data_IF_167807836507
#
_entry.id   IF_167807836507
#
_cell.length_a   1.000
_cell.length_b   1.000
_cell.length_c   1.000
_cell.angle_alpha   90.00
_cell.angle_beta   90.00
_cell.angle_gamma   90.00
#
_symmetry.space_group_name_H-M   'P 1'
#
loop_
_entity.id
_entity.type
_entity.pdbx_description
1 polymer ?
#
# COMPACT_ATOMS: atom_id res chain seq x y z
N UNK A 1 -12.56 12.80 -2.47
CA UNK A 1 -11.47 12.16 -3.07
C UNK A 1 -10.36 12.92 -3.67
N UNK A 2 -9.01 12.79 -2.92
CA UNK A 2 -7.91 13.46 -3.06
C UNK A 2 -7.05 12.75 -3.94
N UNK A 3 -7.14 11.47 -4.06
CA UNK A 3 -6.08 10.58 -5.46
C UNK A 3 -5.55 8.92 -4.80
N UNK A 4 -5.32 8.28 -5.67
CA UNK A 4 -4.72 6.77 -5.64
C UNK A 4 -3.35 6.78 -4.64
N UNK A 5 -3.32 5.44 -3.80
CA UNK A 5 -2.14 5.27 -3.42
C UNK A 5 -1.32 4.54 -4.01
N UNK A 6 -0.14 5.74 -4.13
CA UNK A 6 1.17 4.28 -4.89
C UNK A 6 2.15 3.40 -3.77
N UNK A 7 1.67 2.09 -3.76
CA UNK A 7 1.83 1.05 -2.97
C UNK A 7 3.75 0.95 -2.50
N UNK A 8 4.22 1.20 -4.24
CA UNK A 8 5.47 0.99 -4.62
C UNK A 8 6.39 1.94 -3.63
N UNK A 9 6.02 3.62 -3.52
CA UNK A 9 6.28 4.61 -2.43
C UNK A 9 6.34 4.25 -1.37
N UNK A 10 4.98 4.10 -0.91
CA UNK A 10 4.95 3.78 0.52
C UNK A 10 5.81 2.45 0.88
N UNK A 11 6.34 1.49 0.64
CA UNK A 11 6.65 0.25 0.86
C UNK A 11 8.46 1.03 1.07
N UNK A 12 8.46 1.52 -0.12
CA UNK A 12 10.28 2.29 0.27
C UNK A 12 9.99 3.11 1.00
N UNK A 13 9.36 3.96 1.54
CA UNK A 13 9.20 5.54 2.44
C UNK A 13 9.01 4.79 4.26
N UNK A 14 8.15 3.67 3.94
CA UNK A 14 7.61 2.95 5.18
C UNK A 14 9.12 2.03 5.84
N UNK A 15 9.69 1.56 4.98
CA UNK A 15 10.69 0.04 5.16
C UNK A 15 11.99 0.62 4.94
N UNK A 16 12.19 2.27 4.86
CA UNK A 16 13.74 2.73 3.94
C UNK A 16 14.22 1.93 3.69
N UNK A 17 13.86 1.01 2.35
CA UNK A 17 14.18 -0.07 1.60
C UNK A 17 14.13 0.20 0.32
N UNK A 18 14.78 -0.54 -0.97
CA UNK A 18 13.92 0.04 -2.59
C UNK A 18 12.92 -1.35 -1.90
N UNK A 19 11.60 -1.15 -1.91
CA UNK A 19 10.46 -1.99 -1.63
C UNK A 19 9.48 -1.57 -3.00
N UNK A 20 8.67 -3.03 -3.38
CA UNK A 20 7.51 -3.18 -4.25
C UNK A 20 6.39 -3.51 -3.51
N UNK A 21 5.45 -2.80 -3.95
CA UNK A 21 3.97 -3.19 -3.49
C UNK A 21 3.51 -4.54 -4.93
N UNK A 22 3.33 -5.65 -4.06
CA UNK A 22 2.89 -6.77 -4.60
C UNK A 22 1.77 -7.23 -4.15
N UNK A 23 0.36 -8.18 -4.50
CA UNK A 23 -0.61 -8.62 -3.87
C UNK A 23 -0.43 -10.28 -4.07
N UNK A 24 -0.86 -10.49 -2.52
CA UNK A 24 -0.75 -11.49 -2.22
C UNK A 24 -1.95 -12.53 -2.78
N UNK A 25 -1.64 -13.54 -3.57
CA UNK A 25 -2.75 -14.50 -4.62
C UNK A 25 -3.70 -15.25 -4.19
N UNK A 26 -3.36 -15.02 -2.71
CA UNK A 26 -4.66 -15.60 -1.58
C UNK A 26 -5.47 -14.72 -1.12
N UNK A 27 -5.20 -13.41 -1.29
CA UNK A 27 -6.07 -12.27 -1.02
C UNK A 27 -6.36 -10.99 -1.90
N UNK A 28 -6.91 -11.53 -3.28
CA UNK A 28 -6.99 -10.89 -3.98
C UNK A 28 -8.39 -9.68 -3.93
N UNK A 29 -7.71 -8.85 -2.92
CA UNK A 29 -8.57 -7.61 -2.59
C UNK A 29 -7.93 -6.38 -1.82
N UNK A 30 -8.72 -5.55 -1.40
CA UNK A 30 -8.19 -4.70 -0.81
C UNK A 30 -6.70 -4.94 0.33
N UNK A 31 -7.33 -6.01 0.94
CA UNK A 31 -6.31 -6.42 2.10
C UNK A 31 -4.97 -7.12 1.95
N UNK A 32 -4.80 -7.74 0.12
CA UNK A 32 -3.84 -8.05 -0.11
C UNK A 32 -2.61 -7.80 -0.39
N UNK A 33 -2.65 -6.14 -0.31
CA UNK A 33 -1.44 -5.50 -0.41
C UNK A 33 -0.29 -5.70 0.30
N UNK A 34 1.03 -6.27 -0.10
CA UNK A 34 2.42 -6.34 0.68
C UNK A 34 3.36 -5.82 0.24
N UNK A 35 4.34 -5.24 1.00
CA UNK A 35 5.75 -5.03 0.74
C UNK A 35 6.40 -5.98 0.19
N UNK A 36 6.97 -5.98 -0.53
CA UNK A 36 8.31 -7.01 -1.02
C UNK A 36 9.91 -5.98 -1.31
N UNK A 37 11.03 -6.42 -1.21
CA UNK A 37 12.28 -5.92 -1.17
C UNK A 37 13.21 -6.99 -1.48
N UNK A 38 13.97 -6.31 -3.07
CA UNK A 38 15.00 -6.59 -2.65
C UNK A 38 16.32 -7.31 -1.97
N UNK A 39 15.52 -6.41 -1.20
CA UNK A 39 17.15 -7.06 0.12
C UNK A 39 16.15 -7.85 0.88
N UNK A 40 15.17 -8.47 1.06
CA UNK A 40 14.46 -9.40 1.87
C UNK A 40 14.76 -10.57 1.25
N UNK A 41 14.46 -11.82 1.76
CA UNK A 41 13.86 -13.25 1.47
C UNK A 41 12.74 -13.19 0.57
N UNK A 42 12.16 -13.56 -0.91
CA UNK A 42 11.45 -13.60 -1.66
C UNK A 42 10.46 -13.70 -1.02
N UNK A 43 10.19 -14.15 0.35
CA UNK A 43 8.73 -15.06 1.40
C UNK A 43 8.77 -14.19 2.17
N UNK A 44 9.42 -13.41 2.25
CA UNK A 44 9.34 -11.79 3.63
C UNK A 44 8.89 -10.93 2.98
N UNK A 45 7.65 -10.71 2.98
CA UNK A 45 6.34 -9.65 2.62
C UNK A 45 6.09 -9.02 3.71
N UNK A 46 5.97 -7.89 4.11
CA UNK A 46 5.23 -7.20 5.05
C UNK A 46 4.00 -6.38 4.47
N UNK A 47 3.41 -6.16 5.95
CA UNK A 47 1.62 -5.01 5.19
C UNK A 47 2.15 -3.36 4.86
N UNK A 48 1.30 -3.44 4.54
CA UNK A 48 1.31 -1.84 3.63
C UNK A 48 0.29 -1.07 4.56
N UNK A 49 0.82 -0.05 5.46
CA UNK A 49 0.24 1.03 5.68
C UNK A 49 -0.37 2.11 4.91
N UNK A 50 -1.70 1.94 4.54
CA UNK A 50 -2.39 2.85 3.29
C UNK A 50 -2.94 4.51 3.81
N UNK A 51 -2.64 4.68 5.64
CA UNK A 51 -3.14 5.67 5.85
C UNK A 51 -2.37 6.28 6.15
N UNK A 52 -0.72 5.74 6.33
CA UNK A 52 0.15 6.38 6.41
C UNK A 52 0.86 7.27 5.19
N UNK A 53 0.68 6.41 3.73
CA UNK A 53 1.39 6.62 2.86
C UNK A 53 0.05 8.27 2.65
N UNK A 54 -1.83 8.17 2.71
CA UNK A 54 -1.93 8.84 2.44
C UNK A 54 -1.78 10.45 3.25
N UNK A 55 -1.40 10.23 4.40
CA UNK A 55 -0.93 11.11 5.65
C UNK A 55 0.49 12.16 4.85
N UNK A 56 1.18 10.90 4.26
CA UNK A 56 2.52 11.45 4.30
C UNK A 56 2.53 12.47 2.70
N UNK A 57 1.42 12.31 1.63
CA UNK A 57 1.35 12.58 0.66
C UNK A 57 0.69 13.86 0.48
N UNK A 58 -1.08 14.15 1.69
CA UNK A 58 -1.93 14.61 1.52
C UNK A 58 -2.09 15.52 3.13
N UNK A 59 -1.22 15.15 3.90
CA UNK A 59 -1.24 15.52 5.78
C UNK A 59 -2.15 15.14 6.45
N UNK A 60 -3.30 15.46 6.44
CA UNK A 60 -4.67 15.36 7.58
C UNK A 60 -5.32 14.32 6.58
N UNK A 61 -5.10 13.46 5.56
CA UNK A 61 -5.95 12.70 4.89
C UNK A 61 -5.73 10.86 5.32
N UNK A 62 -6.90 10.52 5.45
CA UNK A 62 -7.09 8.81 5.53
C UNK A 62 -7.02 8.19 4.66
N UNK A 63 -6.96 7.18 4.63
CA UNK A 63 -7.15 6.02 3.60
C UNK A 63 -8.60 5.49 3.46
N UNK A 64 -9.25 4.59 2.40
CA UNK A 64 -10.24 4.28 2.36
C UNK A 64 -10.47 3.60 0.58
N UNK A 65 -11.50 2.67 0.77
CA UNK A 65 -11.00 1.87 -0.39
C UNK A 65 -12.80 2.12 -1.37
N UNK A 66 -13.00 2.41 -2.40
CA UNK A 66 -14.10 2.03 -3.23
C UNK A 66 -14.68 0.79 -3.57
N UNK A 67 -13.77 0.06 -3.40
CA UNK A 67 -14.43 -1.41 -3.59
C UNK A 67 -13.31 -2.31 -3.08
N UNK A 68 -13.96 -3.54 -1.89
CA UNK A 68 -13.29 -4.16 -1.57
C UNK A 68 -12.63 -5.16 -2.27
N UNK A 69 -13.59 -5.87 -3.18
CA UNK A 69 -12.93 -6.84 -4.17
C UNK A 69 -11.67 -6.26 -5.26
N UNK A 70 -11.33 -5.03 -5.31
CA UNK A 70 -10.56 -4.39 -5.84
C UNK A 70 -9.42 -4.19 -5.43
N UNK A 71 -8.14 -4.81 -5.55
CA UNK A 71 -6.85 -4.20 -4.58
C UNK A 71 -6.53 -3.17 -5.11
N UNK A 72 -7.04 -2.69 -6.42
CA UNK A 72 -6.50 -0.89 -6.86
C UNK A 72 -7.42 0.11 -6.37
N UNK A 73 -8.44 -0.08 -5.47
CA UNK A 73 -9.49 0.95 -5.10
C UNK A 73 -9.30 1.36 -4.02
N UNK A 74 -8.08 1.17 -3.70
CA UNK A 74 -7.53 2.35 -2.90
C UNK A 74 -7.18 3.82 -2.97
N UNK A 75 -7.86 4.64 -2.02
CA UNK A 75 -7.33 6.44 -2.25
C UNK A 75 -7.38 7.09 -1.22
N UNK A 76 -7.11 8.20 -0.89
CA UNK A 76 -6.93 8.84 -0.05
C UNK A 76 -8.21 9.74 0.17
N UNK A 77 -8.72 10.06 0.80
CA UNK A 77 -9.67 11.27 1.48
C UNK A 77 -8.89 12.21 2.33
N UNK A 78 -9.98 12.89 2.62
CA UNK A 78 -9.95 13.94 3.57
C UNK A 78 -11.30 14.24 4.19
#
# INVERSE_FOLDING_TARGET
MLGGINVNVACTYQYKVPGYGTILRSQNNVYGWRCGSSVWSASDVRGVDMARECRRVFGNAYADFLNFKDPYSWRCFR
#
